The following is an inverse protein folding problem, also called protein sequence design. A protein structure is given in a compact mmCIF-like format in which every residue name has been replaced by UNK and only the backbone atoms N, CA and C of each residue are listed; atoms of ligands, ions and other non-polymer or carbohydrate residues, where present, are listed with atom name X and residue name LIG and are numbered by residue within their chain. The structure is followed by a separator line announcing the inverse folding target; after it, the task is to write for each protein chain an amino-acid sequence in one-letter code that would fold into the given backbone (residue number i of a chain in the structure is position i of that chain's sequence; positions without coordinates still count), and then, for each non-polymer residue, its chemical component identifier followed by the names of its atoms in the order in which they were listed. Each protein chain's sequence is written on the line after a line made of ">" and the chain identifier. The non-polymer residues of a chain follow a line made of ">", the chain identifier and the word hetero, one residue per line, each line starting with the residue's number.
data_IF_867456484027
#
_entry.id   IF_867456484027
#
_cell.length_a   1.000
_cell.length_b   1.000
_cell.length_c   1.000
_cell.angle_alpha   90.00
_cell.angle_beta   90.00
_cell.angle_gamma   90.00
#
_symmetry.space_group_name_H-M   'P 1'
#
loop_
_entity.id
_entity.type
_entity.pdbx_description
1 polymer ?
#
# COMPACT_ATOMS: atom_id res chain seq x y z
N UNK A 1 -15.28 0.12 2.80
CA UNK A 1 -14.92 -0.41 3.80
C UNK A 1 -13.24 -0.37 3.93
N UNK A 2 -12.90 0.10 5.12
CA UNK A 2 -11.55 0.40 5.51
C UNK A 2 -10.79 -0.89 6.14
N UNK A 3 -9.68 -1.52 5.36
CA UNK A 3 -9.05 -3.11 6.07
C UNK A 3 -8.11 -2.25 6.90
N UNK A 4 -7.87 -2.81 7.93
CA UNK A 4 -6.65 -2.28 8.54
C UNK A 4 -5.47 -3.58 8.48
N UNK A 5 -4.13 -3.23 8.50
CA UNK A 5 -2.99 -4.31 8.32
C UNK A 5 -2.33 -3.95 9.29
N UNK A 6 -2.05 -5.18 10.23
CA UNK A 6 -0.66 -5.05 11.13
C UNK A 6 0.35 -5.49 10.83
N UNK A 7 1.34 -4.78 10.44
CA UNK A 7 2.90 -5.05 9.97
C UNK A 7 3.71 -4.58 10.74
N UNK A 8 4.42 -5.47 10.62
CA UNK A 8 5.92 -5.26 11.45
C UNK A 8 7.24 -4.24 11.07
N UNK A 9 7.55 -2.88 11.61
CA UNK A 9 8.31 -2.11 11.40
C UNK A 9 8.96 -1.69 12.57
N UNK A 10 10.40 -1.72 12.60
CA UNK A 10 10.72 -0.80 13.51
C UNK A 10 11.03 0.81 12.96
N UNK A 11 11.44 1.77 14.06
CA UNK A 11 11.61 2.86 13.82
C UNK A 11 12.51 3.57 13.38
N UNK A 12 13.65 2.88 13.40
CA UNK A 12 14.70 3.15 12.27
C UNK A 12 14.33 2.19 10.63
N UNK A 13 13.46 2.17 10.11
CA UNK A 13 13.05 1.67 9.14
C UNK A 13 12.50 3.25 8.55
N UNK A 14 12.73 3.03 7.20
CA UNK A 14 12.24 3.89 5.93
C UNK A 14 10.64 3.88 5.86
N UNK A 15 10.17 4.89 5.41
CA UNK A 15 8.65 4.53 5.12
C UNK A 15 8.54 3.97 3.76
N UNK A 16 9.92 3.70 2.71
CA UNK A 16 9.58 2.95 2.09
C UNK A 16 9.64 1.16 2.22
N UNK A 17 10.50 1.19 3.04
CA UNK A 17 10.54 -0.47 3.85
C UNK A 17 8.99 -0.75 4.10
N UNK A 18 8.42 -0.03 4.78
CA UNK A 18 6.76 -0.05 5.13
C UNK A 18 5.99 -0.40 4.03
N UNK A 19 5.73 0.02 3.01
CA UNK A 19 5.61 -0.08 1.96
C UNK A 19 6.03 -1.04 1.04
N UNK A 20 7.04 -1.13 0.57
CA UNK A 20 7.44 -2.59 0.57
C UNK A 20 6.95 -3.70 1.10
N UNK A 21 6.98 -3.82 2.02
CA UNK A 21 5.80 -4.86 3.28
C UNK A 21 4.38 -4.80 2.75
N UNK A 22 3.79 -3.45 2.49
CA UNK A 22 2.56 -3.78 2.26
C UNK A 22 2.63 -3.95 0.58
N UNK A 23 3.05 -4.11 -0.26
CA UNK A 23 3.21 -4.84 -1.26
C UNK A 23 3.03 -6.17 -1.76
N UNK A 24 3.92 -6.67 -0.51
CA UNK A 24 4.17 -7.89 -0.89
C UNK A 24 2.56 -8.43 -0.15
N UNK A 25 2.04 -7.75 0.67
CA UNK A 25 1.22 -8.09 1.21
C UNK A 25 -0.64 -7.93 0.31
N UNK A 26 -0.51 -7.08 -0.21
CA UNK A 26 -1.46 -6.62 -0.69
C UNK A 26 -1.48 -6.45 -2.44
N UNK A 27 -0.39 -6.79 -2.75
CA UNK A 27 0.18 -6.82 -4.02
C UNK A 27 0.22 -5.55 -4.96
N UNK A 28 -0.17 -4.17 -4.17
CA UNK A 28 -0.02 -2.86 -4.83
C UNK A 28 1.17 -1.95 -4.71
N UNK A 29 1.50 -1.68 -6.19
CA UNK A 29 2.70 -1.36 -6.04
C UNK A 29 3.03 -0.20 -5.09
N UNK A 30 4.22 0.50 -4.91
CA UNK A 30 4.92 1.19 -3.30
C UNK A 30 3.46 2.98 -4.03
N UNK A 31 4.49 2.94 -5.64
CA UNK A 31 4.14 4.20 -6.11
C UNK A 31 2.77 4.97 -6.28
N UNK A 32 1.56 3.61 -5.62
CA UNK A 32 0.25 4.41 -5.87
C UNK A 32 -0.36 3.69 -4.74
N UNK A 33 0.45 3.62 -3.45
CA UNK A 33 0.77 3.65 -2.13
C UNK A 33 0.51 5.24 -1.39
N UNK A 34 -0.45 6.00 -0.94
CA UNK A 34 -0.24 6.86 -0.17
C UNK A 34 -0.29 6.65 1.64
N UNK A 35 0.73 6.56 1.96
CA UNK A 35 0.95 6.49 3.29
C UNK A 35 0.70 8.39 3.65
N UNK A 36 -0.23 8.25 4.71
CA UNK A 36 -0.73 9.51 5.63
C UNK A 36 -0.48 9.26 6.67
N UNK A 37 0.10 10.28 7.74
CA UNK A 37 0.17 9.98 9.09
C UNK A 37 0.38 11.58 9.93
N UNK A 38 -1.06 12.03 11.02
CA UNK A 38 -0.85 12.92 11.24
C UNK A 38 -1.22 14.38 10.49
N UNK A 39 -2.14 13.80 9.25
CA UNK A 39 -2.50 14.73 8.50
C UNK A 39 -1.23 15.24 7.36
N UNK A 40 0.22 14.53 7.60
CA UNK A 40 1.31 14.48 6.54
C UNK A 40 1.28 13.16 5.92
N UNK A 41 1.58 13.69 4.14
CA UNK A 41 2.05 12.21 3.54
C UNK A 41 3.59 11.78 3.60
N UNK A 42 4.13 10.70 3.86
CA UNK A 42 4.92 10.12 4.49
C UNK A 42 6.06 9.94 2.94
N UNK A 43 7.03 10.45 3.31
CA UNK A 43 8.22 10.48 1.80
C UNK A 43 8.92 9.39 2.38
N UNK A 44 9.35 8.26 1.28
CA UNK A 44 10.17 6.88 1.31
C UNK A 44 11.34 7.29 1.98
N UNK A 45 11.80 8.57 1.64
CA UNK A 45 13.30 8.47 1.97
C UNK A 45 13.34 9.22 3.29
N UNK A 46 13.12 9.07 4.65
CA UNK A 46 12.61 9.64 5.50
C UNK A 46 11.86 8.09 6.07
N UNK A 47 13.12 7.82 7.30
CA UNK A 47 12.23 6.71 8.56
C UNK A 47 10.66 7.24 9.42
N UNK A 48 10.42 6.39 9.82
CA UNK A 48 9.14 6.60 10.87
C UNK A 48 9.56 7.31 12.16
N UNK A 49 10.76 6.89 12.56
CA UNK A 49 11.16 8.03 13.99
C UNK A 49 11.25 9.21 13.66
N UNK A 50 11.80 9.68 12.49
CA UNK A 50 11.49 11.36 11.97
C UNK A 50 9.71 11.82 11.83
N UNK A 51 8.91 10.66 11.66
CA UNK A 51 7.37 10.82 11.63
C UNK A 51 6.96 10.89 12.87
N UNK A 52 8.04 10.32 13.73
CA UNK A 52 7.44 10.27 15.28
C UNK A 52 7.03 9.31 15.23
N UNK A 53 6.56 8.21 14.27
CA UNK A 53 5.91 7.28 14.43
C UNK A 53 6.30 6.44 15.36
N UNK A 54 5.10 5.54 16.24
CA UNK A 54 5.44 4.60 16.93
C UNK A 54 4.93 3.70 17.21
N UNK A 55 5.41 2.35 17.78
CA UNK A 55 5.31 1.14 17.44
C UNK A 55 3.84 0.22 17.39
N UNK A 56 2.77 1.46 18.01
CA UNK A 56 1.25 1.46 17.81
C UNK A 56 0.42 2.61 17.24
N UNK A 57 1.10 3.05 16.23
CA UNK A 57 0.41 4.29 15.53
C UNK A 57 -0.13 3.47 14.39
N UNK A 58 -1.29 4.24 14.13
CA UNK A 58 -2.03 3.98 13.15
C UNK A 58 -1.32 4.78 11.85
N UNK A 59 -1.31 4.16 10.50
CA UNK A 59 -0.78 4.94 9.76
C UNK A 59 -2.17 4.93 8.83
N UNK A 60 -2.40 5.77 8.24
CA UNK A 60 -3.56 5.57 6.92
C UNK A 60 -2.86 5.33 6.06
N UNK A 61 -3.27 4.53 4.84
CA UNK A 61 -2.60 4.26 3.88
C UNK A 61 -4.34 4.64 2.51
N UNK A 62 -3.94 5.27 2.11
CA UNK A 62 -4.64 5.56 0.74
C UNK A 62 -4.83 5.45 -0.17
N UNK A 63 -4.91 4.44 -1.12
CA UNK A 63 -4.66 3.18 -2.43
C UNK A 63 -5.24 4.35 -3.46
N UNK A 64 -4.72 4.90 -4.51
CA UNK A 64 -5.18 4.96 -6.21
C UNK A 64 -5.68 3.57 -7.27
N UNK A 65 -6.63 3.71 -6.93
CA UNK A 65 -7.21 2.65 -7.83
C UNK A 65 -6.39 2.56 -9.10
N UNK A 66 -5.50 1.63 -9.19
CA UNK A 66 -4.86 1.15 -10.14
C UNK A 66 -5.91 0.41 -11.54
N UNK A 67 -5.80 0.97 -13.00
CA UNK A 67 -6.73 0.18 -14.12
C UNK A 67 -5.66 -0.97 -13.94
N UNK A 68 -6.63 -2.25 -13.40
CA UNK A 68 -5.89 -3.57 -13.68
C UNK A 68 -6.11 -3.75 -15.64
N UNK A 69 -4.58 -3.49 -15.79
CA UNK A 69 -4.25 -3.93 -16.91
C UNK A 69 -3.88 -5.32 -17.30
N UNK A 70 -5.37 -6.18 -18.20
CA UNK A 70 -5.00 -7.57 -18.63
C UNK A 70 -5.02 -7.57 -19.62
N UNK A 71 -3.29 -7.85 -19.58
CA UNK A 71 -3.11 -8.38 -20.87
C UNK A 71 -3.35 -9.70 -21.22
N UNK A 72 -4.53 -9.90 -22.24
CA UNK A 72 -5.27 -10.90 -23.00
C UNK A 72 -4.27 -11.31 -24.04
N UNK A 73 -4.05 -12.12 -24.44
CA UNK A 73 -3.50 -13.06 -25.46
C UNK A 73 -4.91 -12.93 -26.52
N UNK A 74 -4.64 -12.44 -27.64
CA UNK A 74 -5.66 -12.46 -28.81
C UNK A 74 -6.30 -13.90 -29.13
N UNK A 75 -6.67 -14.73 -28.18
CA UNK A 75 -6.94 -16.10 -28.65
C UNK A 75 -8.07 -16.34 -27.34
N UNK A 76 -7.82 -15.87 -25.98
CA UNK A 76 -8.54 -16.58 -24.78
C UNK A 76 -10.09 -16.26 -24.74
N UNK A 77 -11.31 -16.65 -25.73
CA UNK A 77 -12.66 -16.67 -24.99
C UNK A 77 -12.85 -17.32 -23.59
N UNK A 78 -12.45 -16.81 -22.39
CA UNK A 78 -12.51 -17.18 -21.15
C UNK A 78 -13.49 -16.15 -20.27
N UNK A 79 -14.78 -16.45 -19.97
CA UNK A 79 -15.70 -15.49 -19.38
C UNK A 79 -14.82 -15.06 -17.86
N UNK A 80 -14.54 -14.46 -17.60
CA UNK A 80 -13.85 -14.03 -16.55
C UNK A 80 -14.68 -12.78 -15.82
N UNK A 81 -15.65 -13.16 -14.37
CA UNK A 81 -16.04 -12.21 -13.69
C UNK A 81 -14.98 -11.27 -12.88
N UNK A 82 -14.89 -10.08 -13.44
CA UNK A 82 -14.48 -9.10 -11.54
C UNK A 82 -15.52 -8.78 -11.08
N UNK A 83 -15.56 -9.48 -9.61
CA UNK A 83 -16.95 -8.62 -8.28
C UNK A 83 -15.35 -7.62 -7.81
N UNK A 84 -15.53 -6.66 -7.99
CA UNK A 84 -14.75 -5.75 -7.31
C UNK A 84 -15.57 -5.56 -5.60
N UNK A 85 -14.93 -5.72 -4.84
CA UNK A 85 -15.46 -5.80 -3.30
C UNK A 85 -14.85 -4.77 -3.06
N UNK A 86 -15.39 -3.90 -2.38
CA UNK A 86 -14.79 -2.20 -2.07
C UNK A 86 -15.92 -2.04 -0.65
#
# INVERSE_FOLDING_TARGET
>A
SGRTLAIWAHTCDTVGYVKDRLFEQLGIPVQYQRMVYAGKELVNDRTLSDYNVRSESTLHCALRPVPIVLNLPSATCLPFSLTSDL
#
